data_IF_607171094023
#
_entry.id   IF_607171094023
#
_cell.length_a   1.000
_cell.length_b   1.000
_cell.length_c   1.000
_cell.angle_alpha   90.00
_cell.angle_beta   90.00
_cell.angle_gamma   90.00
#
_symmetry.space_group_name_H-M   'P 1'
#
loop_
_entity.id
_entity.type
_entity.pdbx_description
1 polymer ?
#
# COMPACT_ATOMS: atom_id res chain seq x y z
N UNK A 1 5.33 -11.20 -7.40
CA UNK A 1 6.36 -11.66 -6.43
C UNK A 1 7.05 -12.97 -5.97
N UNK A 2 7.67 -13.01 -5.07
CA UNK A 2 8.41 -14.59 -4.62
C UNK A 2 6.84 -14.39 -3.30
N UNK A 3 6.80 -15.55 -2.63
CA UNK A 3 5.77 -15.86 -1.92
C UNK A 3 6.80 -15.54 -0.37
N UNK A 4 6.08 -14.57 0.66
CA UNK A 4 6.53 -14.79 1.95
C UNK A 4 6.53 -16.55 2.29
N UNK A 5 6.77 -16.76 3.59
CA UNK A 5 6.59 -17.58 4.39
C UNK A 5 4.83 -17.61 4.78
N UNK A 6 4.48 -18.53 4.35
CA UNK A 6 2.80 -18.52 4.95
C UNK A 6 2.61 -18.43 6.26
N UNK A 7 1.51 -17.00 6.84
CA UNK A 7 1.23 -16.57 7.99
C UNK A 7 0.11 -16.07 8.03
N UNK A 8 -0.96 -17.18 8.46
CA UNK A 8 -2.30 -16.90 8.88
C UNK A 8 -2.68 -16.80 7.62
N UNK A 9 -2.24 -18.31 6.64
CA UNK A 9 -2.45 -18.34 5.15
C UNK A 9 -2.61 -17.01 4.54
N UNK A 10 -1.98 -16.19 4.39
CA UNK A 10 -1.13 -15.30 3.66
C UNK A 10 0.03 -15.10 3.47
N UNK A 11 0.22 -15.05 1.96
CA UNK A 11 1.72 -15.53 1.31
C UNK A 11 2.48 -14.10 0.53
N UNK A 12 1.20 -13.28 0.26
CA UNK A 12 1.90 -12.10 -0.35
C UNK A 12 1.62 -11.14 0.36
N UNK A 13 2.37 -9.90 0.33
CA UNK A 13 2.27 -8.22 0.51
C UNK A 13 1.93 -7.65 -0.91
N UNK A 14 0.84 -6.72 -0.93
CA UNK A 14 1.15 -5.73 -1.88
C UNK A 14 1.40 -4.39 -0.95
N UNK A 15 1.93 -3.81 -1.78
CA UNK A 15 2.18 -2.39 -0.78
C UNK A 15 2.33 -0.91 -2.01
N UNK A 16 1.52 -0.09 -1.87
CA UNK A 16 1.87 1.18 -2.68
C UNK A 16 2.57 2.18 -2.12
N UNK A 17 3.09 2.70 -2.88
CA UNK A 17 4.32 4.06 -1.85
C UNK A 17 3.57 5.27 -2.66
N UNK A 18 2.89 6.51 -2.71
CA UNK A 18 3.24 7.18 -2.70
C UNK A 18 4.29 8.35 -2.70
N UNK A 19 4.74 8.46 -3.82
CA UNK A 19 6.20 8.89 -4.09
C UNK A 19 6.29 10.45 -3.61
N UNK A 20 5.61 11.45 -3.22
CA UNK A 20 5.81 12.58 -2.31
C UNK A 20 5.63 12.30 -1.19
N UNK A 21 4.45 12.07 -0.93
CA UNK A 21 4.25 12.29 0.63
C UNK A 21 4.96 11.04 1.41
N UNK A 22 5.72 9.81 0.59
CA UNK A 22 5.99 8.84 1.44
C UNK A 22 4.93 8.48 1.87
N UNK A 23 3.30 8.18 2.07
CA UNK A 23 2.26 7.78 2.29
C UNK A 23 2.46 6.25 2.12
N UNK A 24 2.45 5.30 2.79
CA UNK A 24 2.60 3.75 2.54
C UNK A 24 1.14 2.85 2.75
N UNK A 25 0.43 2.26 1.46
CA UNK A 25 -0.56 1.24 2.04
C UNK A 25 -0.22 -0.09 1.86
N UNK A 26 -0.33 -0.95 2.61
CA UNK A 26 -0.02 -2.64 2.13
C UNK A 26 -1.37 -3.52 3.01
N UNK A 27 -1.52 -4.27 2.18
CA UNK A 27 -2.54 -5.65 1.86
C UNK A 27 -1.71 -6.74 2.03
N UNK A 28 -2.29 -7.64 2.76
CA UNK A 28 -2.15 -9.09 3.09
C UNK A 28 -2.97 -9.82 1.89
N UNK A 29 -2.12 -10.86 1.23
CA UNK A 29 -3.14 -11.63 0.40
C UNK A 29 -2.42 -13.02 0.28
N UNK A 30 -3.52 -13.68 0.13
CA UNK A 30 -3.23 -14.92 0.23
C UNK A 30 -2.67 -15.24 -1.60
N UNK A 31 -3.51 -14.50 -2.48
CA UNK A 31 -3.03 -14.79 -4.23
C UNK A 31 -2.09 -13.63 -4.77
N UNK A 32 -1.44 -13.57 -5.64
CA UNK A 32 -1.16 -12.62 -6.16
C UNK A 32 -1.60 -12.29 -7.84
N UNK A 33 -2.79 -12.26 -7.60
CA UNK A 33 -3.81 -12.27 -9.18
C UNK A 33 -4.25 -10.74 -9.18
N UNK A 34 -4.25 -10.32 -10.61
CA UNK A 34 -4.79 -9.09 -10.77
C UNK A 34 -6.08 -8.64 -10.49
N UNK A 35 -6.89 -9.60 -10.31
CA UNK A 35 -8.24 -8.74 -9.52
C UNK A 35 -7.85 -8.80 -8.32
N UNK A 36 -7.19 -8.99 -7.35
CA UNK A 36 -6.56 -8.64 -5.80
C UNK A 36 -5.77 -7.25 -6.27
N UNK A 37 -4.98 -7.06 -6.98
CA UNK A 37 -4.35 -5.48 -7.29
C UNK A 37 -5.37 -4.79 -7.71
N UNK A 38 -6.11 -4.89 -8.43
CA UNK A 38 -7.39 -3.82 -8.82
C UNK A 38 -8.12 -3.89 -7.50
N UNK A 39 -8.54 -4.57 -6.84
CA UNK A 39 -9.45 -4.60 -5.77
C UNK A 39 -8.68 -3.37 -4.57
N UNK A 40 -7.46 -4.03 -4.04
CA UNK A 40 -6.59 -3.60 -3.66
C UNK A 40 -6.59 -1.74 -3.93
N UNK A 41 -6.08 -1.42 -4.97
CA UNK A 41 -6.42 0.02 -5.79
C UNK A 41 -7.09 0.43 -5.66
N UNK A 42 -8.60 0.34 -5.72
CA UNK A 42 -9.72 0.79 -6.05
C UNK A 42 -10.17 1.02 -4.52
N UNK A 43 -10.15 0.49 -3.36
CA UNK A 43 -10.25 0.16 -1.94
C UNK A 43 -9.63 1.02 -0.86
N UNK A 44 -7.71 1.15 -1.44
CA UNK A 44 -7.45 1.36 -0.80
C UNK A 44 -6.68 2.88 -0.97
N UNK A 45 -6.72 2.96 -2.28
CA UNK A 45 -5.95 3.90 -2.79
C UNK A 45 -7.64 5.13 -3.63
N UNK A 46 -8.13 4.35 -4.55
CA UNK A 46 -8.81 5.30 -5.47
C UNK A 46 -9.84 5.67 -4.47
N UNK A 47 -10.31 5.24 -3.21
CA UNK A 47 -11.45 6.10 -2.67
C UNK A 47 -11.06 6.65 -1.23
N UNK A 48 -9.53 6.77 -1.12
CA UNK A 48 -9.39 7.43 0.12
C UNK A 48 -8.36 8.60 -0.37
N UNK A 49 -7.50 8.70 -1.62
CA UNK A 49 -6.84 9.39 -2.07
C UNK A 49 -7.26 10.47 -3.72
N UNK A 50 -8.51 9.48 -4.15
CA UNK A 50 -8.39 10.01 -5.72
C UNK A 50 -7.51 8.85 -6.63
N UNK A 51 -7.61 9.47 -7.99
CA UNK A 51 -7.35 8.41 -8.78
C UNK A 51 -5.70 9.38 -9.17
N UNK A 52 -4.58 7.93 -8.39
CA UNK A 52 -3.26 8.65 -9.20
C UNK A 52 -3.15 8.94 -10.52
N UNK A 53 -2.51 10.11 -10.69
CA UNK A 53 -1.86 10.54 -12.37
C UNK A 53 -1.01 9.57 -13.11
N UNK A 54 0.13 8.55 -12.41
CA UNK A 54 0.67 7.44 -12.68
C UNK A 54 0.86 6.24 -11.82
N UNK A 55 0.87 5.36 -12.06
CA UNK A 55 0.91 4.00 -11.55
C UNK A 55 2.64 3.30 -11.89
N UNK A 56 3.46 3.53 -10.92
CA UNK A 56 4.91 2.67 -10.87
C UNK A 56 5.01 1.34 -10.75
N UNK A 57 4.79 0.49 -11.66
CA UNK A 57 5.49 -1.30 -11.46
C UNK A 57 6.46 -1.62 -11.70
N UNK A 58 6.74 -2.81 -11.34
CA UNK A 58 8.47 -3.41 -11.52
C UNK A 58 8.30 -4.40 -12.85
N UNK A 59 7.09 -4.06 -13.87
CA UNK A 59 6.67 -4.81 -14.82
C UNK A 59 5.88 -5.88 -14.74
N UNK A 60 5.77 -6.90 -13.68
CA UNK A 60 5.36 -8.29 -13.21
C UNK A 60 4.29 -8.73 -14.40
N UNK A 61 4.07 -9.72 -14.56
CA UNK A 61 2.41 -9.84 -15.69
C UNK A 61 1.22 -9.73 -14.84
N UNK A 62 1.03 -9.38 -13.58
CA UNK A 62 -0.05 -9.44 -12.91
C UNK A 62 -0.35 -8.04 -13.25
N UNK A 63 0.71 -6.81 -13.17
CA UNK A 63 0.35 -5.25 -13.73
C UNK A 63 0.18 -5.35 -14.87
N UNK A 64 0.49 -6.62 -15.75
CA UNK A 64 0.84 -6.46 -17.04
C UNK A 64 -0.57 -7.06 -17.94
N UNK A 65 -1.77 -7.39 -17.53
CA UNK A 65 -2.90 -8.13 -17.77
C UNK A 65 -4.19 -7.02 -18.02
N UNK A 66 -4.52 -7.84 -19.22
CA UNK A 66 -5.84 -6.80 -19.95
C UNK A 66 -7.18 -6.86 -19.09
N UNK A 67 -7.38 -7.29 -18.20
CA UNK A 67 -8.08 -6.36 -16.76
C UNK A 67 -8.02 -5.19 -16.43
N UNK A 68 -6.03 -5.18 -15.83
CA UNK A 68 -5.55 -3.89 -15.56
C UNK A 68 -5.17 -2.88 -16.76
N UNK A 69 -5.44 -3.48 -17.59
CA UNK A 69 -5.29 -2.41 -19.34
C UNK A 69 -6.33 -1.87 -19.44
N UNK A 70 -7.45 -2.76 -19.25
CA UNK A 70 -8.74 -2.36 -19.59
C UNK A 70 -9.72 -1.00 -18.33
N UNK A 71 -8.97 -1.24 -17.20
CA UNK A 71 -9.26 -0.53 -15.92
C UNK A 71 -8.42 0.89 -16.03
N UNK A 72 -6.49 1.10 -16.48
CA UNK A 72 -6.47 2.19 -16.92
C UNK A 72 -6.65 2.68 -18.39
N UNK A 73 -6.87 2.00 -18.90
CA UNK A 73 -7.64 2.66 -20.09
C UNK A 73 -9.12 3.51 -19.95
N UNK A 74 -10.04 2.83 -19.43
CA UNK A 74 -11.12 3.96 -18.92
C UNK A 74 -10.84 4.92 -18.19
N UNK A 75 -9.59 4.74 -17.18
CA UNK A 75 -9.24 5.87 -16.37
C UNK A 75 -8.07 6.74 -17.54
N UNK A 76 -7.61 6.47 -18.26
CA UNK A 76 -6.76 7.09 -18.87
C UNK A 76 -5.12 7.29 -18.41
N UNK A 77 -4.93 6.19 -17.93
CA UNK A 77 -3.35 6.43 -17.60
C UNK A 77 -2.48 5.61 -18.23
N UNK A 78 -1.52 5.79 -17.97
CA UNK A 78 -0.13 5.32 -18.26
C UNK A 78 1.10 4.39 -17.36
N UNK A 79 0.79 3.30 -17.29
CA UNK A 79 2.13 2.63 -16.49
C UNK A 79 3.24 2.95 -17.03
N UNK A 80 3.78 3.74 -15.73
CA UNK A 80 5.21 4.35 -16.05
C UNK A 80 5.98 3.38 -15.64
N UNK A 81 7.37 2.91 -16.02
CA UNK A 81 8.77 1.81 -15.50
C UNK A 81 9.79 2.38 -15.43
N UNK A 82 10.25 2.57 -14.12
CA UNK A 82 11.12 3.14 -13.66
C UNK A 82 12.29 1.97 -12.86
N UNK A 83 13.10 1.73 -12.81
CA UNK A 83 14.26 0.55 -12.68
C UNK A 83 14.03 0.41 -10.52
N UNK A 84 13.83 -1.11 -10.31
CA UNK A 84 13.60 -1.02 -8.79
C UNK A 84 14.94 -1.07 -8.23
N UNK A 85 14.98 -0.24 -7.21
CA UNK A 85 16.47 -0.51 -6.12
C UNK A 85 15.59 -0.33 -4.42
N UNK A 86 14.70 0.18 -4.18
CA UNK A 86 14.12 0.54 -2.80
C UNK A 86 13.48 -0.69 -1.90
N UNK A 87 12.91 -1.99 -2.16
CA UNK A 87 12.05 -2.86 -1.70
C UNK A 87 13.81 -4.35 -1.58
N UNK A 88 14.48 -4.12 -0.77
CA UNK A 88 15.09 -5.28 -0.20
C UNK A 88 15.77 -5.05 0.81
N UNK A 89 15.08 -4.16 2.07
CA UNK A 89 15.95 -4.80 2.71
C UNK A 89 14.80 -4.35 4.27
N UNK A 90 14.59 -5.51 5.37
CA UNK A 90 13.58 -5.48 6.14
C UNK A 90 12.81 -6.59 6.46
N UNK A 91 13.00 -7.84 6.33
CA UNK A 91 12.24 -8.88 7.38
C UNK A 91 12.94 -10.03 8.15
N UNK A 92 13.91 -9.53 8.67
CA UNK A 92 14.31 -10.70 9.63
C UNK A 92 13.23 -10.48 11.12
N UNK A 93 12.35 -10.37 11.08
CA UNK A 93 11.60 -10.17 12.34
C UNK A 93 10.19 -10.97 12.23
N UNK A 94 10.12 -12.46 13.00
CA UNK A 94 9.29 -13.45 13.00
C UNK A 94 8.08 -13.35 11.90
N UNK A 95 9.14 -14.71 11.08
CA UNK A 95 8.07 -15.54 10.05
C UNK A 95 7.56 -16.29 10.20
N UNK A 96 6.77 -15.95 11.75
CA UNK A 96 5.55 -17.10 11.39
C UNK A 96 3.61 -15.89 11.48
N UNK A 97 4.13 -14.92 12.43
CA UNK A 97 3.25 -13.60 13.02
C UNK A 97 3.50 -12.13 11.82
N UNK A 98 3.99 -11.93 10.95
CA UNK A 98 4.42 -11.01 9.84
C UNK A 98 3.06 -10.40 9.28
N UNK A 99 2.01 -10.85 9.17
CA UNK A 99 0.83 -11.18 8.82
C UNK A 99 -0.39 -9.59 9.61
N UNK A 100 0.10 -9.87 11.05
CA UNK A 100 -0.75 -9.45 12.42
C UNK A 100 0.67 -8.16 12.39
N UNK A 101 1.57 -8.17 12.50
CA UNK A 101 2.71 -7.55 13.10
C UNK A 101 2.23 -6.09 11.09
N UNK A 102 2.07 -6.68 10.20
CA UNK A 102 1.77 -5.49 9.07
C UNK A 102 1.33 -4.11 9.95
N UNK A 103 0.13 -4.29 10.01
CA UNK A 103 -0.56 -3.48 10.80
C UNK A 103 0.45 -2.24 11.26
N UNK A 104 0.18 -2.76 12.57
CA UNK A 104 1.16 -2.37 13.70
C UNK A 104 2.54 -1.61 13.15
N UNK A 105 3.58 -2.26 12.24
CA UNK A 105 4.60 -1.39 11.37
C UNK A 105 4.22 -0.48 10.00
N UNK A 106 2.98 -0.55 9.78
CA UNK A 106 2.78 0.36 8.98
C UNK A 106 2.18 1.66 9.63
N UNK A 107 1.60 1.50 10.90
CA UNK A 107 1.12 2.44 11.88
C UNK A 107 2.33 3.41 12.20
N UNK A 108 3.28 2.50 12.61
CA UNK A 108 4.82 3.04 12.95
C UNK A 108 5.12 3.77 11.91
N UNK A 109 5.42 3.53 11.05
CA UNK A 109 5.87 3.82 9.80
C UNK A 109 5.55 5.07 9.43
N UNK A 110 3.75 5.73 9.55
CA UNK A 110 3.65 6.42 9.08
C UNK A 110 3.24 8.00 9.90
N UNK A 111 3.47 7.76 11.36
CA UNK A 111 3.44 8.26 12.39
C UNK A 111 5.10 8.69 12.54
N UNK A 112 5.59 8.00 12.49
CA UNK A 112 7.37 8.48 12.41
C UNK A 112 7.65 9.75 11.59
N UNK A 113 8.73 10.69 12.01
CA UNK A 113 9.17 11.81 11.26
C UNK A 113 9.64 11.04 10.28
N UNK A 114 10.02 11.01 9.06
CA UNK A 114 10.59 10.59 7.88
C UNK A 114 11.26 11.51 6.73
N UNK A 115 10.33 12.50 6.41
CA UNK A 115 10.98 13.35 5.67
C UNK A 115 12.22 14.14 5.84
N UNK A 116 13.20 14.09 4.87
CA UNK A 116 14.08 15.69 4.89
C UNK A 116 13.35 17.27 5.23
N UNK A 117 12.44 17.13 5.35
CA UNK A 117 11.69 18.83 6.17
C UNK A 117 11.14 18.06 7.42
N UNK A 118 11.53 16.93 8.27
CA UNK A 118 11.45 16.99 9.74
C UNK A 118 9.65 16.61 9.91
N UNK A 119 8.25 16.20 8.85
CA UNK A 119 7.45 15.95 8.88
C UNK A 119 6.88 14.60 8.52
N UNK A 120 5.99 13.89 9.25
CA UNK A 120 5.51 12.52 9.12
C UNK A 120 4.78 12.43 7.85
N UNK A 121 4.50 11.13 7.36
CA UNK A 121 3.82 11.16 6.03
C UNK A 121 2.16 11.03 6.55
N UNK A 122 1.77 10.95 7.37
CA UNK A 122 0.62 11.28 8.25
C UNK A 122 0.34 13.00 7.96
N UNK A 123 1.23 13.57 8.37
CA UNK A 123 1.33 15.29 8.46
C UNK A 123 1.20 15.78 7.39
N UNK A 124 1.73 15.10 6.29
CA UNK A 124 1.81 15.74 4.79
C UNK A 124 0.91 15.27 4.05
N UNK A 125 -0.13 14.32 4.45
CA UNK A 125 -1.07 13.92 3.33
C UNK A 125 -2.42 14.37 4.08
N UNK A 126 -2.65 14.42 5.23
CA UNK A 126 -3.91 15.24 6.20
C UNK A 126 -4.24 16.40 6.28
N UNK A 127 -2.56 17.14 6.28
CA UNK A 127 -2.32 18.52 6.93
C UNK A 127 -2.89 18.77 8.53
N UNK A 128 -2.63 17.63 9.03
CA UNK A 128 -2.94 17.60 10.75
C UNK A 128 -2.20 16.51 11.14
N UNK A 129 -1.92 16.84 12.79
CA UNK A 129 -1.47 16.38 13.68
C UNK A 129 -2.08 14.96 14.16
N UNK A 130 -1.35 13.84 14.06
CA UNK A 130 -1.68 12.25 14.34
C UNK A 130 -3.26 12.45 15.65
N UNK A 131 -2.25 13.13 16.74
CA UNK A 131 -3.20 13.13 18.02
C UNK A 131 -4.50 13.91 17.93
N UNK A 132 -5.45 14.07 16.72
CA UNK A 132 -6.37 14.98 17.01
C UNK A 132 -7.50 14.05 17.46
N UNK A 133 -8.10 14.33 18.13
CA UNK A 133 -9.42 13.35 18.80
C UNK A 133 -10.34 13.19 17.89
N UNK A 134 -10.58 11.87 17.78
CA UNK A 134 -11.74 11.19 16.79
C UNK A 134 -12.86 10.60 18.09
N UNK A 135 -14.24 10.82 17.74
CA UNK A 135 -15.51 10.54 17.99
C UNK A 135 -16.06 9.49 17.53
N UNK A 136 -16.13 8.28 18.42
CA UNK A 136 -16.97 6.90 17.83
C UNK A 136 -17.79 6.74 18.19
N UNK A 137 -19.31 6.73 17.71
CA UNK A 137 -20.31 6.26 17.95
C UNK A 137 -20.67 4.64 17.88
N UNK A 138 -20.84 3.77 18.60
CA UNK A 138 -20.90 2.44 18.79
C UNK A 138 -22.27 2.35 19.00
N UNK A 139 -23.34 1.46 18.19
CA UNK A 139 -24.71 1.55 18.47
C UNK A 139 -24.49 0.07 18.36
N UNK A 140 -24.69 -0.55 19.34
CA UNK A 140 -25.49 -1.95 19.46
C UNK A 140 -26.84 -2.37 19.82
N UNK A 141 -27.46 -3.33 18.82
CA UNK A 141 -28.82 -3.35 18.90
C UNK A 141 -28.90 -4.31 19.34
#
# INVERSE_FOLDING_TARGET
>A
MEPFPVSNGYSYIFLAIDYVSRWVEATTTKTNNAKVVVDFLKSNIFCRFGVPKALISDKRSHFCNQVMSSLLEKMGWCIEFPQPTILRKTAKLSQKDWSRLLEDALWAYETAYQTPLGNSPYWIVFDKAYHLPIEIEHRAY
#
